data_IF_241927018700
#
_entry.id   IF_241927018700
#
_cell.length_a   1.000
_cell.length_b   1.000
_cell.length_c   1.000
_cell.angle_alpha   90.00
_cell.angle_beta   90.00
_cell.angle_gamma   90.00
#
_symmetry.space_group_name_H-M   'P 1'
#
loop_
_entity.id
_entity.type
_entity.pdbx_description
1 polymer ?
#
# COMPACT_ATOMS: atom_id res chain seq x y z
N UNK A 1 -80.36 3.05 -22.25
CA UNK A 1 -80.09 1.21 -21.94
C UNK A 1 -78.32 1.29 -22.01
N UNK A 2 -77.41 1.53 -20.99
CA UNK A 2 -75.75 1.88 -21.03
C UNK A 2 -75.05 1.17 -21.30
N UNK A 3 -73.89 1.87 -22.44
CA UNK A 3 -72.53 0.88 -21.83
C UNK A 3 -71.56 1.56 -20.65
N UNK A 4 -71.13 1.02 -20.13
CA UNK A 4 -70.15 1.65 -18.81
C UNK A 4 -68.71 1.11 -19.61
N UNK A 5 -67.71 2.12 -19.47
CA UNK A 5 -66.19 2.55 -19.15
C UNK A 5 -65.31 1.37 -19.61
N UNK A 6 -64.31 1.73 -20.49
CA UNK A 6 -63.20 1.42 -21.16
C UNK A 6 -62.25 2.82 -19.75
N UNK A 7 -61.89 2.08 -18.87
CA UNK A 7 -61.09 2.15 -17.87
C UNK A 7 -59.02 2.42 -18.48
N UNK A 8 -59.36 3.72 -17.84
CA UNK A 8 -57.54 4.55 -18.31
C UNK A 8 -56.88 3.80 -17.40
N UNK A 9 -55.74 3.44 -17.15
CA UNK A 9 -54.33 3.80 -16.64
C UNK A 9 -52.88 3.18 -17.31
N UNK A 10 -51.86 4.22 -17.51
CA UNK A 10 -51.40 5.30 -16.95
C UNK A 10 -50.05 4.10 -16.11
N UNK A 11 -49.14 4.22 -17.42
CA UNK A 11 -47.54 3.77 -17.57
C UNK A 11 -46.98 4.14 -16.17
N UNK A 12 -46.24 2.76 -15.95
CA UNK A 12 -45.29 2.61 -15.01
C UNK A 12 -44.10 1.75 -15.38
N UNK A 13 -42.66 2.00 -16.41
CA UNK A 13 -41.85 1.52 -16.68
C UNK A 13 -41.24 1.83 -15.41
N UNK A 14 -40.71 0.74 -14.73
CA UNK A 14 -39.84 0.65 -13.45
C UNK A 14 -37.70 0.48 -14.44
N UNK A 15 -37.42 1.29 -14.63
CA UNK A 15 -36.48 1.51 -14.65
C UNK A 15 -35.40 1.20 -13.54
N UNK A 16 -35.29 -0.13 -13.06
CA UNK A 16 -34.42 -0.46 -11.50
C UNK A 16 -32.89 -0.27 -11.86
N UNK A 17 -32.74 1.41 -11.44
CA UNK A 17 -31.58 1.97 -11.19
C UNK A 17 -30.39 0.81 -9.66
N UNK A 18 -30.16 -0.38 -10.48
CA UNK A 18 -28.87 -0.69 -9.53
C UNK A 18 -27.65 0.13 -9.00
N UNK A 19 -27.40 1.58 -8.35
CA UNK A 19 -26.47 2.09 -8.23
C UNK A 19 -25.94 1.01 -7.08
N UNK A 20 -25.16 0.34 -7.30
CA UNK A 20 -24.56 -0.62 -6.50
C UNK A 20 -23.63 0.61 -5.70
N UNK A 21 -24.06 0.66 -4.44
CA UNK A 21 -22.79 1.18 -3.35
C UNK A 21 -21.59 0.21 -3.73
N UNK A 22 -20.39 1.38 -4.18
CA UNK A 22 -19.22 1.19 -4.09
C UNK A 22 -18.77 0.80 -2.59
N UNK A 23 -18.53 -0.28 -2.05
CA UNK A 23 -17.89 -0.87 -0.92
C UNK A 23 -16.74 -0.34 -0.93
N UNK A 24 -16.14 0.32 -0.36
CA UNK A 24 -14.82 0.91 -0.04
C UNK A 24 -14.33 -0.09 0.30
N UNK A 25 -13.34 -1.17 -0.35
CA UNK A 25 -12.05 -1.85 -0.74
C UNK A 25 -11.08 -0.72 -0.27
N UNK A 26 -9.80 -0.89 0.28
CA UNK A 26 -8.89 -0.05 0.68
C UNK A 26 -8.94 0.60 -0.58
N UNK A 27 -8.84 2.11 -0.16
CA UNK A 27 -8.96 3.44 -1.49
C UNK A 27 -7.83 2.85 -2.08
N UNK A 28 -8.53 2.97 -3.40
CA UNK A 28 -7.01 3.81 -4.52
C UNK A 28 -6.43 5.15 -3.81
N UNK A 29 -5.33 5.17 -3.50
CA UNK A 29 -4.43 6.15 -3.23
C UNK A 29 -4.61 7.13 -4.17
N UNK A 30 -4.35 8.22 -3.55
CA UNK A 30 -4.31 9.37 -5.24
C UNK A 30 -2.84 9.20 -5.80
N UNK A 31 -2.88 9.60 -6.86
CA UNK A 31 -1.62 9.50 -7.56
C UNK A 31 -1.17 11.38 -7.82
N UNK A 32 0.10 11.69 -7.70
CA UNK A 32 0.09 13.34 -8.47
C UNK A 32 0.36 13.03 -10.01
N UNK A 33 0.52 14.17 -10.48
CA UNK A 33 1.05 13.70 -11.85
C UNK A 33 2.00 13.32 -12.07
N UNK A 34 3.25 13.25 -11.07
CA UNK A 34 4.49 13.17 -11.24
C UNK A 34 4.45 11.70 -11.12
N UNK A 35 3.46 10.73 -10.63
CA UNK A 35 3.23 9.47 -10.32
C UNK A 35 3.82 8.84 -9.28
N UNK A 36 3.95 9.95 -8.37
CA UNK A 36 3.89 9.82 -6.70
C UNK A 36 2.32 9.83 -5.65
N UNK A 37 2.49 8.92 -5.11
CA UNK A 37 1.20 8.50 -3.88
C UNK A 37 1.14 10.29 -3.19
N UNK A 38 -0.37 10.50 -3.33
CA UNK A 38 -0.71 11.82 -2.36
C UNK A 38 -0.27 11.17 -0.70
N UNK A 39 -0.90 12.29 0.60
CA UNK A 39 -0.84 11.94 1.52
C UNK A 39 -1.95 10.87 1.98
N UNK A 40 -1.77 10.37 2.79
CA UNK A 40 -2.81 9.46 3.62
C UNK A 40 -2.53 9.34 4.80
N UNK A 41 -3.66 9.07 5.77
CA UNK A 41 -3.55 9.26 7.27
C UNK A 41 -3.87 8.06 7.41
N UNK A 42 -3.05 7.16 8.44
CA UNK A 42 -2.45 5.75 8.93
C UNK A 42 -3.89 5.45 9.30
N UNK A 43 -4.47 3.92 8.82
CA UNK A 43 -5.91 3.65 9.20
C UNK A 43 -6.25 3.80 11.25
N UNK A 44 -7.45 3.85 11.43
CA UNK A 44 -7.10 3.94 12.83
C UNK A 44 -6.86 2.25 13.41
N UNK A 45 -7.33 1.73 12.96
CA UNK A 45 -6.95 -0.11 12.87
C UNK A 45 -5.89 -0.47 13.17
N UNK A 46 -4.90 0.15 12.20
CA UNK A 46 -3.34 -0.27 12.30
C UNK A 46 -2.47 0.76 13.68
N UNK A 47 -2.82 1.71 13.59
CA UNK A 47 -2.64 2.72 14.68
C UNK A 47 -2.89 2.07 16.09
N UNK A 48 -3.95 1.32 15.87
CA UNK A 48 -4.44 0.59 17.63
C UNK A 48 -3.44 -0.47 17.71
N UNK A 49 -3.42 -1.52 16.24
CA UNK A 49 -2.64 -2.54 16.59
C UNK A 49 -0.87 -1.72 17.03
N UNK A 50 -0.64 -0.77 16.14
CA UNK A 50 1.13 -0.78 16.65
C UNK A 50 1.47 -0.17 17.98
N UNK A 51 -0.08 0.46 18.46
CA UNK A 51 0.03 1.13 19.75
C UNK A 51 0.05 -0.05 20.76
N UNK A 52 -0.86 -1.08 20.30
CA UNK A 52 -0.57 -2.23 21.48
C UNK A 52 0.03 -3.14 21.33
N UNK A 53 1.20 -3.18 20.05
CA UNK A 53 2.72 -3.96 20.02
C UNK A 53 3.72 -2.99 20.38
N UNK A 54 3.41 -1.95 21.19
CA UNK A 54 4.64 -0.41 21.23
C UNK A 54 5.38 -0.19 20.08
N UNK A 55 4.80 -0.23 19.03
CA UNK A 55 5.52 0.07 17.66
C UNK A 55 5.40 1.34 17.86
N UNK A 56 6.38 2.40 17.74
CA UNK A 56 6.22 4.08 18.06
C UNK A 56 6.90 4.40 16.83
N UNK A 57 6.34 5.78 16.30
CA UNK A 57 6.49 6.64 15.38
C UNK A 57 8.14 6.89 14.58
N UNK A 58 8.79 6.43 14.16
CA UNK A 58 10.38 6.54 13.74
C UNK A 58 10.77 5.55 14.33
N UNK A 59 10.16 4.66 15.12
CA UNK A 59 10.66 3.34 15.16
C UNK A 59 10.98 2.64 14.08
N UNK A 60 12.62 2.00 14.06
CA UNK A 60 13.10 1.70 12.41
C UNK A 60 13.90 0.11 12.70
N UNK A 61 13.88 -0.08 11.51
CA UNK A 61 14.88 -1.12 10.91
C UNK A 61 15.49 -1.08 9.50
N UNK A 62 16.17 -2.58 9.14
CA UNK A 62 16.37 -2.72 7.95
C UNK A 62 15.49 -4.32 7.43
N UNK A 63 15.21 -3.67 6.02
CA UNK A 63 14.88 -4.62 4.95
C UNK A 63 14.99 -5.00 3.58
N UNK A 64 15.28 -6.64 3.17
CA UNK A 64 14.96 -6.21 1.45
C UNK A 64 14.05 -5.67 1.49
N UNK A 65 14.00 -4.98 0.01
CA UNK A 65 12.59 -4.56 -0.96
C UNK A 65 12.31 -5.71 -1.39
N UNK A 66 12.64 -6.41 -1.73
CA UNK A 66 11.80 -7.77 -2.65
C UNK A 66 12.65 -8.84 -2.15
N UNK A 67 11.58 -9.54 -1.30
CA UNK A 67 12.00 -11.11 -0.77
C UNK A 67 12.86 -12.09 -2.10
N UNK A 68 12.18 -11.62 -2.87
CA UNK A 68 12.70 -12.54 -4.23
C UNK A 68 14.22 -12.03 -4.68
N UNK A 69 14.66 -10.74 -4.54
CA UNK A 69 15.58 -10.27 -4.61
C UNK A 69 16.66 -10.01 -3.69
N UNK A 70 16.80 -10.26 -2.74
CA UNK A 70 17.94 -10.50 -1.57
C UNK A 70 19.77 -10.28 -2.15
N UNK A 71 19.93 -9.33 -1.48
CA UNK A 71 21.44 -9.55 -1.79
C UNK A 71 22.06 -8.83 -3.08
N UNK A 72 20.87 -8.61 -4.12
CA UNK A 72 20.90 -8.58 -5.34
C UNK A 72 21.52 -6.70 -5.57
N UNK A 73 22.21 -6.48 -6.50
CA UNK A 73 23.01 -5.14 -6.74
C UNK A 73 23.43 -5.01 -8.25
N UNK A 74 22.37 -4.44 -8.97
CA UNK A 74 21.03 -3.51 -8.70
C UNK A 74 19.83 -4.48 -8.49
N UNK A 75 18.94 -3.81 -8.13
CA UNK A 75 17.40 -4.76 -8.06
C UNK A 75 16.43 -4.11 -8.65
N UNK A 76 15.58 -4.90 -9.37
CA UNK A 76 14.71 -4.46 -10.26
C UNK A 76 13.24 -4.69 -9.90
N UNK A 77 12.71 -3.23 -9.83
CA UNK A 77 11.27 -3.51 -8.90
C UNK A 77 10.44 -2.94 -9.88
N UNK A 78 9.13 -3.41 -9.57
CA UNK A 78 8.24 -3.26 -10.82
C UNK A 78 7.04 -2.35 -9.77
N UNK A 79 6.22 -1.23 -9.95
CA UNK A 79 4.90 -0.82 -9.45
C UNK A 79 3.84 -1.30 -9.55
N UNK A 80 3.59 -1.75 -7.95
CA UNK A 80 2.53 -2.39 -7.46
C UNK A 80 2.22 -2.97 -6.15
N UNK A 81 1.84 -3.75 -6.10
CA UNK A 81 2.37 -4.86 -5.01
C UNK A 81 3.75 -5.05 -4.51
N UNK A 82 4.38 -5.28 -3.72
CA UNK A 82 5.54 -5.67 -2.73
C UNK A 82 5.49 -6.11 -1.67
N UNK A 83 6.43 -7.62 -1.84
CA UNK A 83 6.32 -7.90 -0.17
C UNK A 83 8.13 -7.71 -0.04
N UNK A 84 8.26 -6.91 1.08
CA UNK A 84 9.52 -6.83 1.94
C UNK A 84 10.02 -7.59 2.62
N UNK A 85 11.10 -8.07 3.37
CA UNK A 85 11.57 -8.82 4.60
C UNK A 85 12.47 -8.41 5.52
N UNK A 86 12.26 -7.88 6.70
CA UNK A 86 12.91 -7.37 7.91
C UNK A 86 14.15 -8.12 8.00
N UNK A 87 15.37 -7.79 7.85
CA UNK A 87 16.62 -8.36 8.01
C UNK A 87 17.02 -8.28 10.04
N UNK A 88 16.18 -6.97 10.48
CA UNK A 88 16.41 -7.15 11.89
C UNK A 88 15.18 -6.53 12.03
N UNK A 89 15.07 -6.80 14.28
CA UNK A 89 14.11 -7.06 14.65
C UNK A 89 13.24 -5.11 14.51
N UNK A 90 12.11 -4.81 14.32
CA UNK A 90 11.46 -3.78 14.57
C UNK A 90 10.52 -3.90 15.98
N UNK A 91 10.96 -3.43 16.56
CA UNK A 91 10.24 -3.50 18.14
C UNK A 91 9.86 -5.18 18.25
N UNK A 92 8.41 -5.45 18.27
CA UNK A 92 8.00 -7.02 18.53
C UNK A 92 8.30 -7.80 17.07
N UNK A 93 8.61 -7.48 16.17
CA UNK A 93 8.49 -7.90 14.84
C UNK A 93 9.84 -8.63 14.47
N UNK A 94 10.06 -9.91 14.55
CA UNK A 94 11.55 -10.56 14.29
C UNK A 94 11.87 -10.22 13.27
N UNK A 95 13.16 -11.12 12.76
CA UNK A 95 13.76 -10.95 11.78
C UNK A 95 13.24 -11.96 10.44
N UNK A 96 13.13 -11.68 9.17
CA UNK A 96 11.97 -13.16 8.81
C UNK A 96 10.78 -12.33 8.85
N UNK A 97 10.10 -11.19 9.45
CA UNK A 97 8.89 -10.90 9.57
C UNK A 97 8.90 -9.84 7.68
N UNK A 98 7.26 -10.42 7.36
CA UNK A 98 7.08 -10.26 5.69
C UNK A 98 6.27 -8.80 6.38
N UNK A 99 6.59 -7.98 5.11
CA UNK A 99 6.47 -6.05 4.96
C UNK A 99 5.60 -6.27 3.71
N UNK A 100 4.25 -6.15 3.85
CA UNK A 100 3.59 -6.30 2.58
C UNK A 100 3.31 -4.75 2.53
N UNK A 101 2.70 -4.24 1.02
CA UNK A 101 2.97 -2.89 0.65
C UNK A 101 2.86 -2.55 -0.42
N UNK A 102 2.95 -1.78 -1.19
CA UNK A 102 2.45 -1.25 -2.22
C UNK A 102 3.62 -0.14 -2.78
N UNK A 103 4.21 -0.08 -4.22
CA UNK A 103 5.29 0.64 -4.39
C UNK A 103 4.86 1.46 -5.71
N UNK A 104 5.23 2.51 -5.37
CA UNK A 104 5.65 3.76 -6.49
C UNK A 104 6.73 4.18 -7.36
N UNK A 105 6.83 4.18 -8.37
CA UNK A 105 8.15 4.11 -9.23
C UNK A 105 8.08 5.81 -10.20
N UNK A 106 6.70 6.49 -10.09
CA UNK A 106 6.69 7.76 -10.52
C UNK A 106 8.04 8.60 -9.83
N UNK A 107 7.90 9.78 -10.39
CA UNK A 107 8.92 10.40 -10.01
C UNK A 107 10.37 10.14 -9.96
N UNK A 108 11.07 10.84 -9.22
CA UNK A 108 13.09 9.87 -9.15
C UNK A 108 13.26 9.28 -8.32
N UNK A 109 12.60 9.78 -7.58
CA UNK A 109 13.03 8.26 -5.79
C UNK A 109 11.74 7.48 -6.04
N UNK A 110 11.35 5.86 -5.26
CA UNK A 110 10.86 5.62 -5.29
C UNK A 110 9.91 5.33 -3.85
N UNK A 111 8.97 5.56 -4.03
CA UNK A 111 7.82 5.65 -2.57
C UNK A 111 7.65 4.20 -1.94
N UNK A 112 7.24 3.99 -0.91
CA UNK A 112 7.34 2.27 -0.90
C UNK A 112 6.47 2.69 0.46
N UNK A 113 5.37 2.13 0.64
CA UNK A 113 4.21 2.52 2.36
C UNK A 113 4.03 0.64 2.36
N UNK A 114 3.71 0.23 3.54
CA UNK A 114 3.95 -0.92 3.60
C UNK A 114 2.21 -1.03 5.28
N UNK A 115 1.45 -1.52 4.24
CA UNK A 115 0.32 -1.54 5.34
C UNK A 115 -0.18 -2.92 6.30
N UNK A 116 0.83 -4.00 6.09
CA UNK A 116 0.71 -5.24 7.42
C UNK A 116 2.14 -5.51 6.94
N UNK A 117 2.11 -6.29 8.37
CA UNK A 117 3.20 -7.12 9.04
C UNK A 117 2.79 -8.51 8.90
N UNK A 118 4.09 -9.69 8.76
CA UNK A 118 3.02 -11.14 8.61
C UNK A 118 4.57 -11.35 9.54
N UNK A 119 4.92 -11.32 10.64
CA UNK A 119 5.94 -12.02 11.40
C UNK A 119 5.74 -13.84 11.00
N UNK A 120 6.58 -14.43 11.10
CA UNK A 120 6.92 -15.92 10.80
C UNK A 120 5.80 -16.86 11.34
N UNK A 121 5.64 -16.51 13.14
CA UNK A 121 4.56 -17.32 13.84
C UNK A 121 4.03 -16.75 14.00
N UNK A 122 2.95 -15.47 13.46
CA UNK A 122 2.26 -14.95 13.82
C UNK A 122 1.06 -14.30 12.98
N UNK A 123 0.15 -14.14 12.90
CA UNK A 123 -0.77 -13.47 11.85
C UNK A 123 -0.71 -12.26 11.81
N UNK A 124 -1.13 -12.02 10.35
CA UNK A 124 -1.01 -10.54 9.52
C UNK A 124 -1.26 -9.65 10.86
N UNK A 125 -0.76 -8.35 10.93
CA UNK A 125 -1.16 -7.45 11.78
C UNK A 125 -1.30 -5.82 10.92
N UNK A 126 -2.36 -4.95 10.85
CA UNK A 126 -2.22 -3.66 9.99
C UNK A 126 -1.03 -3.00 10.43
N UNK A 127 -0.15 -2.06 10.39
CA UNK A 127 1.06 -0.98 10.49
C UNK A 127 0.93 -0.04 9.50
N UNK A 128 1.75 1.09 9.93
CA UNK A 128 2.07 2.33 8.70
C UNK A 128 3.48 2.20 8.93
N UNK A 129 4.04 1.75 7.73
CA UNK A 129 5.50 2.11 7.52
C UNK A 129 5.95 2.26 6.24
N UNK A 130 7.01 2.89 6.23
CA UNK A 130 8.00 3.61 5.01
C UNK A 130 8.96 3.08 4.48
N UNK A 131 9.52 2.77 3.41
CA UNK A 131 10.82 2.65 2.76
C UNK A 131 11.38 3.70 3.10
N UNK A 132 12.52 4.00 4.04
CA UNK A 132 13.30 5.22 3.67
C UNK A 132 14.67 4.74 3.53
N UNK A 133 15.72 5.62 2.79
CA UNK A 133 17.05 5.28 2.95
C UNK A 133 17.58 4.21 2.59
N UNK A 134 17.75 3.99 1.37
CA UNK A 134 18.65 2.66 0.82
C UNK A 134 19.92 3.39 0.26
N UNK A 135 21.04 2.54 0.97
CA UNK A 135 22.54 2.86 0.51
C UNK A 135 22.05 3.38 -1.39
N UNK A 136 21.84 5.16 -1.38
CA UNK A 136 21.46 5.82 -2.63
C UNK A 136 20.00 6.16 -2.71
N UNK A 137 19.61 6.44 -1.25
CA UNK A 137 18.20 7.33 -1.34
C UNK A 137 17.27 6.68 -1.86
N UNK A 138 16.95 5.27 -2.34
CA UNK A 138 15.81 4.97 -3.09
C UNK A 138 15.56 5.95 -4.99
N UNK A 139 16.50 6.34 -5.12
CA UNK A 139 16.95 7.20 -6.35
C UNK A 139 16.82 6.47 -7.15
N UNK A 140 16.42 6.55 -8.11
CA UNK A 140 16.20 5.14 -9.54
C UNK A 140 17.55 5.67 -10.51
N UNK A 141 18.42 4.61 -10.55
CA UNK A 141 19.42 4.76 -11.57
C UNK A 141 19.13 5.01 -13.06
N UNK A 142 19.82 5.95 -13.17
CA UNK A 142 19.48 6.45 -15.19
C UNK A 142 19.01 5.07 -15.75
N UNK A 143 18.05 5.95 -16.88
CA UNK A 143 17.46 4.20 -17.93
C UNK A 143 16.22 3.51 -17.00
N UNK A 144 16.00 4.03 -15.81
CA UNK A 144 14.58 2.79 -14.85
C UNK A 144 13.44 3.33 -16.39
N UNK A 145 12.71 1.77 -16.46
CA UNK A 145 11.62 2.46 -17.49
C UNK A 145 10.63 2.50 -16.77
N UNK A 146 9.53 3.25 -17.63
CA UNK A 146 8.49 3.49 -16.80
C UNK A 146 7.63 2.34 -16.42
N UNK A 147 7.01 2.75 -15.10
CA UNK A 147 6.59 1.25 -14.23
C UNK A 147 7.45 0.80 -13.86
N UNK A 148 8.96 0.91 -13.54
CA UNK A 148 10.07 0.07 -12.97
C UNK A 148 10.77 1.35 -12.72
N UNK A 149 11.30 0.61 -11.27
CA UNK A 149 12.62 1.27 -10.81
C UNK A 149 13.59 0.75 -10.70
N UNK A 150 15.05 0.35 -11.22
CA UNK A 150 16.09 0.04 -10.98
C UNK A 150 17.18 0.82 -10.15
N UNK A 151 17.14 -0.18 -8.55
CA UNK A 151 18.20 0.78 -7.43
C UNK A 151 19.10 0.40 -7.26
N UNK A 152 20.45 0.61 -6.76
CA UNK A 152 21.77 0.02 -6.95
C UNK A 152 21.74 -0.57 -5.53
N UNK A 153 20.59 -1.22 -4.53
CA UNK A 153 20.78 -1.79 -3.70
C UNK A 153 19.63 -2.32 -3.14
N UNK A 154 19.40 -3.73 -2.97
CA UNK A 154 18.08 -4.50 -2.25
C UNK A 154 17.88 -4.11 -0.94
N UNK A 155 18.78 -3.58 -0.52
CA UNK A 155 18.70 -3.27 1.13
C UNK A 155 17.97 -1.99 1.00
N UNK A 156 16.94 -2.01 2.04
CA UNK A 156 16.67 -0.33 2.39
C UNK A 156 16.39 -0.21 3.89
N UNK A 157 16.48 1.01 4.84
CA UNK A 157 15.66 1.00 6.28
C UNK A 157 13.99 1.17 5.80
N UNK A 158 13.51 0.90 7.10
CA UNK A 158 11.77 1.08 7.12
C UNK A 158 11.44 1.61 8.50
N UNK A 159 10.52 2.53 8.03
CA UNK A 159 10.46 3.14 9.70
C UNK A 159 8.33 3.26 9.51
N UNK A 160 8.27 3.07 11.10
CA UNK A 160 6.93 3.47 11.49
C UNK A 160 6.75 4.64 11.48
N UNK A 161 5.13 5.09 11.39
CA UNK A 161 4.91 6.38 10.32
C UNK A 161 3.50 5.88 11.50
N UNK A 162 2.46 7.59 11.61
CA UNK A 162 1.12 7.64 11.97
C UNK A 162 0.80 8.56 10.94
N UNK A 163 1.34 8.34 9.87
CA UNK A 163 0.62 8.72 8.24
C UNK A 163 1.30 8.86 7.23
N UNK A 164 0.91 8.77 6.08
CA UNK A 164 2.02 8.74 4.97
C UNK A 164 2.01 10.40 4.44
N UNK A 165 3.19 10.67 4.15
CA UNK A 165 2.92 12.56 3.82
C UNK A 165 4.01 12.53 2.49
#
# INVERSE_FOLDING_TARGET
>A
MAPPLVTRSCSLLLLGLLIGCATAGPGRVGVRSDGTPEPEDCPEEALKAMRLLGLQVSDGSTLELDVNQADTHPVYLREGPIESELNHSLGPLDPGTLMYGRIWTGGQQVVIRYYEAKPPDRERLPLCAVARTAKGQLRKLPGSKPGTATLEFSGSGVYIVDGFR
#
